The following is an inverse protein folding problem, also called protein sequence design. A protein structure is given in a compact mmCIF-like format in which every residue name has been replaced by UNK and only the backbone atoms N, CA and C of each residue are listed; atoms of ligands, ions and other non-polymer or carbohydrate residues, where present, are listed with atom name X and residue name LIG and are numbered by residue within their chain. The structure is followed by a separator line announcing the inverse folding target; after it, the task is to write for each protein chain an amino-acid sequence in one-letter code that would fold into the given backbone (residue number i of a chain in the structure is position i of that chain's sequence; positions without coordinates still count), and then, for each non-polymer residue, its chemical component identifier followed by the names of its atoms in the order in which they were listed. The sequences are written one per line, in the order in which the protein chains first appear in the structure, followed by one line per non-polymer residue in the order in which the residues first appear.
data_IF_760598656383
#
_entry.id   IF_760598656383
#
_cell.length_a   1.000
_cell.length_b   1.000
_cell.length_c   1.000
_cell.angle_alpha   90.00
_cell.angle_beta   90.00
_cell.angle_gamma   90.00
#
_symmetry.space_group_name_H-M   'P 1'
#
loop_
_entity.id
_entity.type
_entity.pdbx_description
1 polymer ?
#
# COMPACT_ATOMS: atom_id res chain seq x y z
N UNK A 1 1.54 5.60 28.59
CA UNK A 1 1.64 6.23 27.35
C UNK A 1 2.57 6.57 26.95
N UNK A 2 3.25 5.62 25.71
CA UNK A 2 4.62 6.02 25.60
C UNK A 2 4.46 6.71 24.13
N UNK A 3 4.80 8.08 24.62
CA UNK A 3 5.00 9.14 23.90
C UNK A 3 6.56 9.39 23.48
N UNK A 4 6.59 8.76 22.60
CA UNK A 4 8.46 9.25 22.37
C UNK A 4 8.49 10.69 22.18
N UNK A 5 9.42 11.60 22.61
CA UNK A 5 9.60 12.95 22.19
C UNK A 5 9.68 12.91 20.89
N UNK A 6 8.86 13.96 20.49
CA UNK A 6 8.48 13.87 18.91
C UNK A 6 10.21 13.99 18.16
N UNK A 7 10.05 13.32 17.05
CA UNK A 7 11.34 13.71 16.03
C UNK A 7 10.77 14.85 15.10
N UNK A 8 11.42 15.81 15.72
CA UNK A 8 10.82 17.01 14.74
C UNK A 8 12.28 16.98 13.68
N UNK A 9 13.70 16.58 13.79
CA UNK A 9 14.45 16.74 13.32
C UNK A 9 14.19 16.40 11.86
N UNK A 10 13.64 15.14 11.59
CA UNK A 10 13.04 14.91 10.17
C UNK A 10 11.90 15.55 9.69
N UNK A 11 11.23 16.28 10.33
CA UNK A 11 10.32 16.78 10.21
C UNK A 11 10.59 18.06 9.14
N UNK A 12 11.14 18.99 10.43
CA UNK A 12 12.10 20.13 9.73
C UNK A 12 12.68 20.33 8.45
N UNK A 13 13.90 19.09 8.39
CA UNK A 13 14.75 18.82 7.12
C UNK A 13 13.53 18.94 5.93
N UNK A 14 12.67 17.91 6.29
CA UNK A 14 11.71 17.54 4.74
C UNK A 14 10.40 19.12 4.72
N UNK A 15 10.29 19.59 5.54
CA UNK A 15 9.73 20.71 5.28
C UNK A 15 10.62 22.56 4.69
N UNK A 16 11.72 22.52 5.46
CA UNK A 16 12.38 23.35 5.20
C UNK A 16 13.70 23.32 4.27
N UNK A 17 13.71 22.55 3.69
CA UNK A 17 14.07 22.12 2.26
C UNK A 17 13.40 22.36 1.25
N UNK A 18 12.07 22.28 1.35
CA UNK A 18 11.06 22.60 0.03
C UNK A 18 10.71 23.45 0.14
N UNK A 19 10.65 24.60 0.53
CA UNK A 19 11.09 26.17 0.37
C UNK A 19 11.16 26.68 1.47
N UNK A 20 12.72 27.47 0.91
CA UNK A 20 12.93 28.78 2.29
C UNK A 20 12.06 29.55 2.98
N UNK A 21 11.06 29.76 2.25
CA UNK A 21 9.72 31.34 2.22
C UNK A 21 8.69 30.69 2.87
N UNK A 22 8.93 28.98 3.54
CA UNK A 22 7.36 29.11 4.61
C UNK A 22 7.98 29.41 6.11
N UNK A 23 7.36 30.17 6.40
CA UNK A 23 7.71 30.66 7.80
C UNK A 23 6.42 29.83 8.72
N UNK A 24 6.92 29.01 8.93
CA UNK A 24 5.83 27.92 10.28
C UNK A 24 5.93 29.12 11.39
N UNK A 25 4.19 29.29 11.19
CA UNK A 25 3.84 30.14 12.53
C UNK A 25 3.78 29.31 14.35
N UNK A 26 4.23 27.55 14.32
CA UNK A 26 3.63 27.36 15.30
C UNK A 26 4.96 26.86 15.97
N UNK A 27 5.18 26.75 17.26
CA UNK A 27 6.19 25.99 18.01
C UNK A 27 6.03 24.79 17.86
N UNK A 28 7.33 23.90 17.82
CA UNK A 28 7.04 22.43 17.66
C UNK A 28 6.64 21.59 18.91
N UNK A 29 6.04 22.55 20.10
CA UNK A 29 5.04 21.83 21.17
C UNK A 29 3.65 22.42 21.10
N UNK A 30 3.29 22.97 20.01
CA UNK A 30 2.06 23.37 19.69
C UNK A 30 1.53 22.45 18.12
N UNK A 31 2.39 21.17 17.63
CA UNK A 31 2.51 20.75 16.38
C UNK A 31 1.78 19.20 17.10
N UNK A 32 0.21 18.96 16.61
CA UNK A 32 0.01 17.36 16.38
C UNK A 32 0.50 16.97 14.78
N UNK A 33 1.58 16.34 15.06
CA UNK A 33 1.45 16.03 13.08
C UNK A 33 0.88 14.41 13.08
N UNK A 34 0.19 14.91 11.59
CA UNK A 34 -1.03 13.67 10.82
C UNK A 34 -0.16 13.58 9.50
N UNK A 35 1.26 13.92 8.89
CA UNK A 35 2.03 13.79 7.92
C UNK A 35 2.44 12.31 8.25
N UNK A 36 2.71 11.84 6.63
CA UNK A 36 3.22 10.77 6.29
C UNK A 36 2.67 9.57 7.81
N UNK A 37 2.85 8.03 7.13
CA UNK A 37 2.78 7.36 8.13
C UNK A 37 3.33 6.86 9.25
N UNK A 38 4.10 8.08 9.87
CA UNK A 38 4.65 7.86 10.81
C UNK A 38 4.21 8.49 12.18
N UNK A 39 4.53 7.28 13.16
CA UNK A 39 3.73 7.13 14.55
C UNK A 39 4.80 7.72 15.33
N UNK A 40 4.44 8.57 16.08
CA UNK A 40 4.79 8.76 17.39
C UNK A 40 4.47 7.83 18.78
N UNK A 41 3.79 7.10 18.92
CA UNK A 41 4.22 5.79 19.75
C UNK A 41 5.77 5.22 19.79
N UNK A 42 6.03 5.11 20.66
CA UNK A 42 7.08 3.94 20.94
C UNK A 42 7.36 2.55 20.40
N UNK A 43 7.96 2.38 19.89
CA UNK A 43 8.41 0.88 19.40
C UNK A 43 8.38 -0.52 20.37
N UNK A 44 7.40 -1.36 19.98
CA UNK A 44 7.35 -2.33 21.36
C UNK A 44 8.33 -2.69 21.92
N UNK A 45 8.91 -2.82 23.03
CA UNK A 45 9.91 -3.91 24.04
C UNK A 45 10.42 -4.94 23.14
N UNK A 46 9.09 -5.92 22.75
CA UNK A 46 9.89 -7.17 21.98
C UNK A 46 10.54 -6.64 21.20
N UNK A 47 10.09 -5.62 20.06
CA UNK A 47 11.19 -5.35 18.89
C UNK A 47 12.21 -5.01 19.33
N UNK A 48 12.50 -3.87 20.07
CA UNK A 48 13.83 -3.60 21.03
C UNK A 48 15.10 -4.01 21.01
N UNK A 49 14.60 -5.69 21.88
CA UNK A 49 15.29 -6.76 22.33
C UNK A 49 15.42 -7.39 21.28
N UNK A 50 14.63 -8.27 20.54
CA UNK A 50 15.03 -8.35 19.50
C UNK A 50 16.07 -8.14 18.83
N UNK A 51 15.99 -6.90 18.01
CA UNK A 51 17.30 -5.94 17.90
C UNK A 51 18.33 -6.03 18.45
N UNK A 52 18.60 -5.77 19.81
CA UNK A 52 19.90 -5.79 20.66
C UNK A 52 20.38 -7.43 20.53
N UNK A 53 19.43 -8.03 20.61
CA UNK A 53 20.02 -9.72 20.56
C UNK A 53 20.61 -9.98 19.16
N UNK A 54 20.07 -9.28 18.83
CA UNK A 54 20.62 -9.64 16.74
C UNK A 54 22.09 -8.96 17.00
N UNK A 55 22.19 -7.57 17.67
CA UNK A 55 23.43 -7.12 17.33
C UNK A 55 24.43 -7.56 18.45
N UNK A 56 24.36 -8.39 19.15
CA UNK A 56 25.23 -9.42 20.32
C UNK A 56 25.77 -10.20 19.08
N UNK A 57 25.88 -10.65 18.46
CA UNK A 57 26.76 -11.64 17.59
C UNK A 57 27.16 -10.83 16.82
N UNK A 58 27.36 -9.82 16.54
CA UNK A 58 28.51 -8.46 16.09
C UNK A 58 28.98 -9.47 14.42
N UNK A 59 28.11 -10.05 13.71
CA UNK A 59 28.39 -10.53 12.68
C UNK A 59 27.21 -9.95 11.85
N UNK A 60 27.62 -9.17 10.51
CA UNK A 60 25.92 -8.57 9.99
C UNK A 60 26.44 -9.09 8.51
N UNK A 61 26.90 -10.42 8.24
CA UNK A 61 27.02 -10.96 6.82
C UNK A 61 25.52 -10.71 5.71
N UNK A 62 25.47 -11.38 4.82
CA UNK A 62 24.02 -12.00 4.20
C UNK A 62 23.11 -12.27 4.71
N UNK A 63 22.24 -12.03 4.81
CA UNK A 63 20.71 -12.70 5.22
C UNK A 63 19.94 -13.33 4.18
N UNK A 64 19.70 -14.76 4.33
CA UNK A 64 18.67 -15.48 3.55
C UNK A 64 17.65 -14.78 3.76
N UNK A 65 16.48 -13.90 2.86
CA UNK A 65 15.20 -13.60 3.25
C UNK A 65 14.39 -14.78 3.19
N UNK A 66 15.18 -16.00 2.28
CA UNK A 66 13.76 -17.38 2.01
C UNK A 66 13.73 -18.40 3.05
N UNK A 67 14.09 -17.44 4.73
CA UNK A 67 13.72 -18.65 5.87
C UNK A 67 12.44 -19.07 6.11
N UNK A 68 11.81 -20.38 6.13
CA UNK A 68 10.83 -20.91 6.38
C UNK A 68 10.17 -20.13 7.65
N UNK A 69 11.29 -19.73 8.59
CA UNK A 69 10.50 -18.78 10.12
C UNK A 69 9.58 -17.27 9.66
N UNK A 70 10.43 -16.98 8.75
CA UNK A 70 9.50 -15.23 7.85
C UNK A 70 8.08 -16.11 7.44
N UNK A 71 8.50 -16.66 6.14
CA UNK A 71 7.06 -17.03 5.89
C UNK A 71 6.07 -17.81 6.43
N UNK A 72 6.40 -18.52 7.69
CA UNK A 72 5.59 -18.94 8.78
C UNK A 72 5.04 -17.75 9.71
N UNK A 73 5.34 -17.17 10.04
CA UNK A 73 4.92 -15.78 10.66
C UNK A 73 4.17 -14.97 9.93
N UNK A 74 4.50 -14.73 8.56
CA UNK A 74 3.88 -13.86 7.43
C UNK A 74 2.36 -14.50 7.73
N UNK A 75 2.08 -15.93 6.66
CA UNK A 75 1.21 -16.71 6.41
C UNK A 75 0.45 -16.66 7.88
N UNK A 76 1.02 -17.31 9.14
CA UNK A 76 0.30 -16.82 10.27
C UNK A 76 -0.48 -15.48 10.39
N UNK A 77 0.48 -14.95 10.43
CA UNK A 77 -0.54 -13.30 10.61
C UNK A 77 -1.75 -13.68 9.86
N UNK A 78 -1.48 -13.17 8.13
CA UNK A 78 -2.42 -13.42 7.47
C UNK A 78 -3.72 -14.17 7.63
N UNK A 79 -3.56 -15.57 8.01
CA UNK A 79 -4.17 -16.37 8.58
C UNK A 79 -5.39 -16.35 9.91
N UNK A 80 -4.43 -15.42 11.04
CA UNK A 80 -5.03 -15.29 11.83
C UNK A 80 -5.82 -13.57 11.78
N UNK A 81 -5.55 -13.10 10.86
CA UNK A 81 -6.16 -11.41 10.55
C UNK A 81 -7.26 -11.36 10.09
N UNK A 82 -7.38 -11.73 8.35
CA UNK A 82 -7.59 -11.83 7.20
C UNK A 82 -8.24 -13.06 6.80
N UNK A 83 -7.97 -14.54 7.61
CA UNK A 83 -8.23 -15.59 7.39
C UNK A 83 -8.11 -15.83 5.57
N UNK A 84 -6.87 -15.74 5.37
CA UNK A 84 -6.00 -15.53 4.38
C UNK A 84 -5.18 -16.62 4.19
N UNK A 85 -4.49 -17.12 2.89
CA UNK A 85 -3.58 -18.18 2.93
C UNK A 85 -3.20 -17.94 1.29
N UNK A 86 -1.84 -18.07 1.39
CA UNK A 86 -1.16 -18.66 0.32
C UNK A 86 0.31 -19.07 0.12
N UNK A 87 0.52 -19.76 -1.03
CA UNK A 87 1.97 -20.72 -1.10
C UNK A 87 3.35 -19.65 -0.70
N UNK A 88 4.10 -20.67 -0.29
CA UNK A 88 5.57 -20.28 -0.06
C UNK A 88 6.19 -19.00 -1.21
N UNK A 89 5.57 -20.14 -2.42
CA UNK A 89 6.55 -19.70 -3.72
C UNK A 89 5.71 -18.37 -4.34
N UNK A 90 4.43 -17.85 -3.80
CA UNK A 90 3.93 -16.78 -3.70
C UNK A 90 4.43 -15.36 -3.66
N UNK A 91 4.56 -15.93 -2.32
CA UNK A 91 5.68 -15.00 -1.25
C UNK A 91 7.20 -14.29 -1.83
N UNK A 92 7.05 -12.93 -2.53
CA UNK A 92 8.28 -12.24 -3.52
C UNK A 92 8.91 -11.33 -2.03
N UNK A 93 10.11 -11.09 -2.01
CA UNK A 93 10.58 -10.23 -1.09
C UNK A 93 11.01 -9.08 -2.09
N UNK A 94 10.87 -7.54 -2.06
CA UNK A 94 11.24 -6.51 -2.15
C UNK A 94 11.82 -5.75 -1.44
N UNK A 95 12.69 -4.26 -1.98
CA UNK A 95 13.41 -3.30 -0.79
C UNK A 95 11.97 -2.36 -0.77
N UNK A 96 11.12 -2.83 -0.70
CA UNK A 96 10.27 -1.33 -0.59
C UNK A 96 9.08 -1.74 -1.67
N UNK A 97 8.02 -1.10 -0.91
CA UNK A 97 6.61 -0.98 -2.02
C UNK A 97 7.00 -0.33 -3.09
N UNK A 98 7.36 0.96 -2.98
CA UNK A 98 7.64 2.22 -4.19
C UNK A 98 8.51 1.62 -5.16
N UNK A 99 9.51 0.92 -4.93
CA UNK A 99 9.94 0.35 -5.77
C UNK A 99 9.44 -0.78 -7.06
N UNK A 100 8.93 -1.52 -5.73
CA UNK A 100 8.20 -2.78 -6.57
C UNK A 100 7.20 -2.43 -7.41
N UNK A 101 6.72 -1.26 -6.77
CA UNK A 101 5.44 -0.65 -7.94
C UNK A 101 5.87 0.06 -9.48
N UNK A 102 6.97 0.78 -9.14
CA UNK A 102 7.72 0.83 -10.30
C UNK A 102 7.86 0.18 -11.56
N UNK A 103 8.84 -0.93 -11.12
CA UNK A 103 9.26 -2.70 -11.41
C UNK A 103 8.00 -3.18 -11.80
N UNK A 104 7.04 -2.70 -11.58
CA UNK A 104 5.58 -4.23 -11.76
C UNK A 104 4.70 -3.69 -12.61
N UNK A 105 4.74 -1.96 -12.58
CA UNK A 105 4.60 -0.91 -13.69
C UNK A 105 4.98 -1.11 -15.04
N UNK A 106 6.51 -1.18 -15.02
CA UNK A 106 7.21 -1.36 -16.53
C UNK A 106 6.97 -2.79 -16.61
N UNK A 107 6.92 -3.85 -15.85
CA UNK A 107 7.45 -5.36 -16.38
C UNK A 107 5.27 -5.78 -17.01
N UNK A 108 4.71 -5.29 -16.21
CA UNK A 108 3.49 -5.97 -16.39
C UNK A 108 2.58 -4.79 -17.71
N UNK A 109 2.90 -3.29 -17.57
CA UNK A 109 2.75 -2.31 -19.12
C UNK A 109 3.46 -2.51 -20.16
N UNK A 110 3.01 -2.97 -21.42
CA UNK A 110 3.80 -2.30 -22.94
C UNK A 110 4.01 -0.60 -22.93
N UNK A 111 4.39 0.00 -23.67
CA UNK A 111 4.78 0.84 -23.47
C UNK A 111 3.55 1.61 -23.88
N UNK A 112 2.62 1.33 -24.84
CA UNK A 112 1.47 1.20 -25.54
C UNK A 112 0.01 1.33 -25.05
N UNK A 113 0.64 0.91 -23.52
CA UNK A 113 -0.92 -0.13 -22.69
C UNK A 113 -0.55 1.27 -21.63
N UNK A 114 -2.09 1.19 -20.60
CA UNK A 114 -2.67 2.11 -19.46
C UNK A 114 -2.64 1.69 -18.63
N UNK A 115 -2.37 2.50 -17.26
CA UNK A 115 -2.31 2.19 -16.16
C UNK A 115 -3.79 2.63 -15.53
N UNK A 116 -5.36 1.83 -14.63
CA UNK A 116 -5.90 2.43 -14.35
C UNK A 116 -5.77 2.87 -13.19
N UNK A 117 -6.34 3.32 -11.68
CA UNK A 117 -6.46 4.12 -10.91
C UNK A 117 -7.80 4.66 -10.39
N UNK A 118 -8.21 4.84 -9.12
CA UNK A 118 -9.07 5.02 -8.46
C UNK A 118 -8.55 6.60 -8.04
N UNK A 119 -9.32 7.69 -8.28
CA UNK A 119 -8.88 9.43 -7.86
C UNK A 119 -9.98 9.63 -6.78
N UNK A 120 -9.77 10.22 -5.74
CA UNK A 120 -8.13 10.95 -5.33
C UNK A 120 -7.16 9.58 -5.19
N UNK A 121 -6.28 9.74 -4.77
CA UNK A 121 -5.12 8.42 -5.09
C UNK A 121 -3.73 8.75 -4.45
N UNK A 122 -2.88 7.97 -4.06
CA UNK A 122 -1.84 8.26 -3.88
C UNK A 122 -0.51 8.74 -5.21
N UNK A 123 -0.37 9.88 -4.84
CA UNK A 123 0.75 10.01 -6.28
C UNK A 123 1.60 9.42 -6.80
N UNK A 124 2.29 8.03 -6.12
CA UNK A 124 3.25 7.45 -6.44
C UNK A 124 2.29 6.20 -7.80
N UNK A 125 0.88 5.78 -7.75
CA UNK A 125 0.27 5.36 -8.62
C UNK A 125 1.12 6.00 -9.89
N UNK A 126 0.49 7.44 -9.73
CA UNK A 126 0.75 8.07 -10.95
C UNK A 126 2.48 8.63 -11.36
N UNK A 127 3.12 8.79 -10.94
CA UNK A 127 4.35 8.49 -10.67
C UNK A 127 5.38 7.46 -11.95
N UNK A 128 4.60 6.04 -10.89
CA UNK A 128 4.92 4.96 -11.14
C UNK A 128 4.64 4.86 -12.69
N UNK A 129 3.20 5.03 -13.25
CA UNK A 129 2.67 5.35 -15.08
C UNK A 129 3.68 6.00 -15.46
N UNK A 130 4.26 7.67 -15.08
CA UNK A 130 4.87 8.70 -15.58
C UNK A 130 6.19 8.18 -16.23
N UNK A 131 7.10 7.38 -14.82
CA UNK A 131 8.47 7.36 -14.74
C UNK A 131 8.70 6.00 -15.89
N UNK A 132 7.57 5.18 -16.43
CA UNK A 132 7.27 4.48 -17.02
C UNK A 132 6.72 4.37 -18.43
N UNK A 133 6.54 5.48 -18.49
CA UNK A 133 6.01 6.44 -19.97
C UNK A 133 4.28 5.82 -20.80
N UNK A 134 3.77 5.41 -19.19
CA UNK A 134 2.31 4.96 -19.45
C UNK A 134 1.33 5.74 -19.37
N UNK A 135 0.39 5.88 -20.06
CA UNK A 135 -0.82 6.78 -19.75
C UNK A 135 -1.53 6.52 -18.41
N UNK A 136 -1.94 7.36 -17.83
CA UNK A 136 -2.35 7.23 -16.73
C UNK A 136 -4.35 7.44 -17.18
N UNK A 137 -5.07 6.46 -16.87
CA UNK A 137 -6.24 6.22 -16.59
C UNK A 137 -6.98 6.27 -15.46
N UNK A 138 -7.79 7.77 -15.03
CA UNK A 138 -8.63 7.71 -13.32
C UNK A 138 -9.88 7.73 -13.64
N UNK A 139 -10.59 6.82 -12.80
CA UNK A 139 -11.82 7.07 -12.63
C UNK A 139 -12.20 7.49 -11.43
N UNK A 140 -12.52 8.49 -11.00
CA UNK A 140 -12.93 9.52 -10.26
C UNK A 140 -13.83 8.55 -8.99
N UNK A 141 -13.44 8.45 -8.18
CA UNK A 141 -14.57 8.38 -6.64
C UNK A 141 -15.77 9.22 -6.57
N UNK A 142 -17.02 9.15 -6.28
CA UNK A 142 -18.25 9.69 -5.87
C UNK A 142 -18.29 10.38 -4.65
N UNK A 143 -18.04 11.55 -4.13
CA UNK A 143 -17.61 11.85 -2.99
C UNK A 143 -19.22 12.73 -2.23
N UNK A 144 -19.77 12.43 -1.54
CA UNK A 144 -21.14 12.45 -1.26
C UNK A 144 -20.71 12.72 0.34
N UNK A 145 -20.63 14.30 1.06
CA UNK A 145 -20.08 14.40 2.05
C UNK A 145 -18.97 14.09 2.96
N UNK A 146 -18.12 14.16 2.45
CA UNK A 146 -16.55 13.31 2.67
C UNK A 146 -16.64 11.75 3.08
N UNK A 147 -17.63 11.26 2.25
CA UNK A 147 -17.91 9.95 1.88
C UNK A 147 -17.90 9.52 0.22
N UNK A 148 -16.73 8.56 -0.01
CA UNK A 148 -16.33 8.21 -1.30
C UNK A 148 -17.20 6.96 -1.74
N UNK A 149 -17.47 6.81 -2.86
CA UNK A 149 -17.47 5.72 -2.99
C UNK A 149 -17.13 5.43 -4.95
N UNK A 150 -17.32 4.01 -4.95
CA UNK A 150 -16.77 3.95 -6.54
C UNK A 150 -18.18 4.22 -7.60
N UNK A 151 -17.90 5.02 -8.83
CA UNK A 151 -18.44 5.01 -9.96
C UNK A 151 -18.21 3.37 -10.69
N UNK A 152 -18.59 2.60 -10.38
CA UNK A 152 -18.73 1.94 -11.64
C UNK A 152 -18.76 1.57 -13.01
N UNK A 153 -19.91 2.64 -13.29
CA UNK A 153 -20.07 2.82 -14.84
C UNK A 153 -18.98 3.31 -15.65
N UNK A 154 -18.26 4.49 -14.63
CA UNK A 154 -16.96 4.75 -15.07
C UNK A 154 -16.05 4.11 -15.09
N UNK A 155 -15.45 3.43 -14.07
CA UNK A 155 -15.16 1.73 -13.71
C UNK A 155 -15.14 1.27 -15.05
N UNK A 156 -16.15 0.48 -15.74
CA UNK A 156 -16.03 -0.55 -16.37
C UNK A 156 -15.83 0.23 -17.64
N UNK A 157 -16.30 1.07 -18.09
CA UNK A 157 -15.87 1.74 -19.08
C UNK A 157 -14.38 1.86 -19.51
N UNK A 158 -13.90 2.73 -18.29
CA UNK A 158 -12.25 2.80 -18.82
C UNK A 158 -11.50 1.41 -18.57
N UNK A 159 -12.00 0.53 -17.97
CA UNK A 159 -11.47 -1.14 -17.66
C UNK A 159 -11.80 -1.60 -19.64
N UNK A 160 -12.87 -1.26 -20.09
CA UNK A 160 -13.18 -1.66 -21.60
C UNK A 160 -12.52 -1.48 -22.45
N UNK A 161 -11.17 -0.24 -22.24
CA UNK A 161 -10.51 0.05 -23.13
C UNK A 161 -9.33 -1.50 -23.20
N UNK A 162 -8.92 -1.76 -24.61
CA UNK A 162 -8.10 -2.73 -24.46
C UNK A 162 -6.74 -2.50 -24.00
N UNK A 163 -6.34 -1.06 -24.24
CA UNK A 163 -5.05 -1.24 -24.09
C UNK A 163 -5.01 -0.52 -22.87
N UNK A 164 -5.98 -0.24 -21.30
CA UNK A 164 -5.61 -0.35 -20.42
C UNK A 164 -5.90 -1.78 -19.71
N UNK A 165 -4.48 -1.97 -19.19
CA UNK A 165 -4.48 -3.69 -19.05
C UNK A 165 -3.70 -3.48 -17.67
N UNK A 166 -3.63 -2.69 -16.94
CA UNK A 166 -3.45 -2.77 -15.43
C UNK A 166 -4.52 -2.14 -14.39
N UNK A 167 -4.75 -2.44 -13.59
CA UNK A 167 -5.71 -1.28 -12.53
C UNK A 167 -4.43 -1.76 -11.24
N UNK A 168 -4.33 -0.35 -10.48
CA UNK A 168 -4.27 -0.64 -9.16
C UNK A 168 -5.19 -0.05 -8.47
N UNK A 169 -5.53 -0.96 -7.37
CA UNK A 169 -6.42 -1.05 -6.30
C UNK A 169 -5.73 -0.94 -4.90
N UNK A 170 -6.03 0.78 -3.89
CA UNK A 170 -5.56 0.89 -3.02
C UNK A 170 -6.36 0.59 -1.65
N UNK A 171 -6.32 -0.29 -1.07
CA UNK A 171 -7.34 -1.35 0.14
C UNK A 171 -6.78 -1.45 1.52
N UNK A 172 -6.84 -0.69 2.25
CA UNK A 172 -7.38 0.60 2.76
C UNK A 172 -6.85 1.64 1.80
N UNK A 173 -7.97 2.24 1.56
CA UNK A 173 -7.94 3.73 0.32
C UNK A 173 -7.31 4.47 0.82
N UNK A 174 -6.00 5.42 0.32
CA UNK A 174 -5.17 6.24 0.34
C UNK A 174 -5.15 7.69 -0.45
N UNK A 175 -6.48 8.57 -0.43
CA UNK A 175 -6.68 9.44 0.74
C UNK A 175 -7.49 9.23 1.65
N UNK A 176 -8.77 8.61 1.01
CA UNK A 176 -10.38 8.64 1.31
C UNK A 176 -10.31 7.71 2.98
N UNK A 177 -9.34 7.14 3.13
CA UNK A 177 -9.33 6.68 4.64
C UNK A 177 -10.36 5.29 4.18
N UNK A 178 -10.94 4.82 2.78
CA UNK A 178 -11.91 3.69 2.72
C UNK A 178 -11.59 2.59 3.04
N UNK A 179 -11.90 1.40 3.49
CA UNK A 179 -12.17 -0.19 3.41
C UNK A 179 -12.83 -0.57 2.74
N UNK A 180 -12.49 -1.50 1.88
CA UNK A 180 -14.20 -1.65 0.64
C UNK A 180 -14.28 -3.29 1.09
N UNK A 181 -15.52 -3.33 1.35
CA UNK A 181 -16.43 -4.00 1.20
C UNK A 181 -16.82 -5.12 0.64
N UNK A 182 -16.48 -6.43 0.93
CA UNK A 182 -16.78 -7.91 0.59
C UNK A 182 -17.43 -7.45 -0.97
N UNK A 183 -18.70 -7.14 -1.54
CA UNK A 183 -19.24 -6.86 -2.23
C UNK A 183 -18.88 -5.44 -3.30
N UNK A 184 -18.37 -4.47 -3.25
CA UNK A 184 -17.22 -3.60 -3.82
C UNK A 184 -16.56 -4.42 -4.24
N UNK A 185 -15.45 -5.07 -3.48
CA UNK A 185 -14.14 -6.03 -3.76
C UNK A 185 -14.47 -6.76 -5.11
N UNK A 186 -15.84 -7.86 -4.71
CA UNK A 186 -16.45 -8.79 -5.96
C UNK A 186 -16.69 -7.82 -7.15
N UNK A 187 -17.12 -6.64 -6.94
CA UNK A 187 -17.61 -5.76 -8.22
C UNK A 187 -16.38 -5.37 -9.34
N UNK A 188 -15.49 -4.91 -7.99
CA UNK A 188 -14.19 -4.85 -8.83
C UNK A 188 -13.84 -6.08 -9.46
N UNK A 189 -13.82 -7.17 -8.90
CA UNK A 189 -13.05 -8.39 -9.50
C UNK A 189 -13.40 -8.75 -10.46
N UNK A 190 -14.98 -8.61 -10.81
CA UNK A 190 -16.05 -9.18 -12.09
C UNK A 190 -15.20 -7.97 -13.00
N UNK A 191 -15.39 -6.56 -12.92
CA UNK A 191 -14.69 -5.96 -14.09
C UNK A 191 -13.21 -5.93 -14.41
N UNK A 192 -12.75 -6.70 -13.17
CA UNK A 192 -10.89 -6.82 -13.78
C UNK A 192 -10.98 -8.28 -14.40
N UNK A 193 -11.52 -9.21 -14.25
CA UNK A 193 -12.00 -10.91 -14.94
C UNK A 193 -12.35 -10.23 -16.18
N UNK A 194 -13.33 -9.63 -16.33
CA UNK A 194 -14.16 -9.37 -18.09
C UNK A 194 -13.33 -8.98 -18.72
N UNK A 195 -12.30 -8.05 -18.49
CA UNK A 195 -11.37 -7.27 -19.24
C UNK A 195 -9.95 -7.96 -19.27
N UNK A 196 -9.69 -8.96 -18.41
CA UNK A 196 -8.78 -9.64 -18.51
C UNK A 196 -7.17 -8.92 -17.89
N UNK A 197 -7.66 -8.33 -17.34
CA UNK A 197 -6.53 -6.98 -16.61
C UNK A 197 -5.69 -7.61 -15.46
N UNK A 198 -4.28 -7.36 -15.35
CA UNK A 198 -3.84 -7.23 -14.33
C UNK A 198 -4.31 -6.64 -13.27
N UNK A 199 -3.99 -6.96 -11.71
CA UNK A 199 -4.35 -5.68 -10.51
C UNK A 199 -3.61 -6.09 -9.78
N UNK A 200 -3.05 -4.52 -9.70
CA UNK A 200 -2.19 -4.82 -7.86
C UNK A 200 -2.79 -3.74 -7.04
N UNK A 201 -3.17 -5.19 -5.75
CA UNK A 201 -3.52 -4.36 -4.98
C UNK A 201 -2.52 -4.36 -3.48
N UNK A 202 -3.01 -2.54 -3.69
CA UNK A 202 -2.10 -2.29 -2.44
C UNK A 202 -2.51 -2.27 -1.34
N UNK A 203 -2.37 -2.78 -0.46
CA UNK A 203 -2.69 -3.45 0.99
C UNK A 203 -1.68 -2.74 2.42
N UNK A 204 -1.00 -1.85 1.52
CA UNK A 204 0.04 -1.27 2.85
C UNK A 204 -0.41 -1.06 3.81
N UNK A 205 -1.57 -0.56 4.29
CA UNK A 205 -2.78 0.12 5.13
C UNK A 205 -3.18 -1.28 6.01
N UNK A 206 -3.15 -1.90 5.26
CA UNK A 206 -4.56 -3.41 6.07
C UNK A 206 -4.45 -3.67 7.50
N UNK A 207 -3.54 -3.30 8.06
CA UNK A 207 -3.21 -3.28 9.87
C UNK A 207 -3.32 -2.69 10.52
N UNK A 208 -3.58 -1.30 9.84
CA UNK A 208 -4.01 0.32 10.32
C UNK A 208 -5.72 0.64 9.83
N UNK A 209 -6.77 0.02 10.94
CA UNK A 209 -7.86 -0.04 10.86
C UNK A 209 -8.97 0.94 12.35
N UNK A 210 -9.60 1.24 11.91
CA UNK A 210 -10.82 1.54 13.27
C UNK A 210 -11.40 0.32 13.23
N UNK A 211 -11.54 0.08 15.01
CA UNK A 211 -12.09 -0.94 15.22
C UNK A 211 -13.20 -1.67 15.16
N UNK A 212 -14.12 -0.96 14.28
CA UNK A 212 -15.00 -0.87 13.80
C UNK A 212 -15.21 -1.67 11.77
N UNK A 213 -13.92 -1.64 11.42
CA UNK A 213 -13.37 -2.24 10.45
C UNK A 213 -12.62 -3.60 10.10
N UNK A 214 -12.64 -4.13 9.01
CA UNK A 214 -12.02 -4.98 8.78
C UNK A 214 -11.54 -5.08 7.44
N UNK A 215 -10.55 -5.67 7.02
CA UNK A 215 -9.65 -5.66 6.07
C UNK A 215 -10.08 -6.91 5.42
N UNK A 216 -10.49 -7.00 3.94
CA UNK A 216 -10.70 -8.13 3.54
C UNK A 216 -9.56 -8.22 2.00
N UNK A 217 -8.65 -8.82 1.97
CA UNK A 217 -7.25 -8.90 0.91
C UNK A 217 -8.30 -9.20 -0.37
N UNK A 218 -7.66 -8.51 -1.49
CA UNK A 218 -8.21 -9.45 -2.57
C UNK A 218 -7.79 -10.47 -3.25
N UNK A 219 -6.86 -10.99 -2.71
CA UNK A 219 -6.47 -12.25 -3.24
C UNK A 219 -7.33 -13.30 -2.29
N UNK A 220 -7.86 -12.81 -1.60
CA UNK A 220 -9.13 -13.56 -0.84
C UNK A 220 -10.10 -14.02 -1.42
N UNK A 221 -10.73 -12.80 -2.25
CA UNK A 221 -12.06 -12.28 -3.08
C UNK A 221 -11.77 -12.87 -4.44
N UNK A 222 -10.52 -13.02 -5.19
CA UNK A 222 -10.37 -13.47 -6.24
C UNK A 222 -9.04 -14.73 -6.60
N UNK A 223 -9.33 -15.60 -5.31
CA UNK A 223 -8.36 -16.44 -5.13
C UNK A 223 -7.79 -17.38 -6.16
N UNK A 224 -8.10 -17.50 -7.58
CA UNK A 224 -7.64 -18.13 -8.50
C UNK A 224 -7.60 -16.80 -10.15
N UNK A 225 -7.45 -16.04 -9.24
CA UNK A 225 -7.20 -14.78 -10.53
C UNK A 225 -5.52 -14.81 -10.57
N UNK A 226 -5.25 -15.46 -11.67
CA UNK A 226 -3.54 -14.99 -11.92
C UNK A 226 -2.59 -14.14 -12.63
N UNK A 227 -3.66 -13.11 -12.17
CA UNK A 227 -3.14 -11.89 -13.12
C UNK A 227 -3.09 -10.70 -11.50
N UNK A 228 -3.11 -11.06 -10.30
CA UNK A 228 -3.04 -10.57 -9.15
C UNK A 228 -1.92 -10.52 -8.61
N UNK A 229 -1.72 -9.28 -8.45
CA UNK A 229 0.04 -9.25 -7.01
C UNK A 229 -1.21 -8.14 -5.84
N UNK A 230 -0.81 -9.15 -4.57
CA UNK A 230 -1.06 -7.86 -3.39
C UNK A 230 0.22 -7.63 -2.94
N UNK A 231 -0.07 -6.63 -2.74
CA UNK A 231 1.55 -5.48 -2.26
C UNK A 231 1.46 -5.37 -0.29
N UNK A 232 1.86 -6.11 -0.26
CA UNK A 232 2.10 -5.03 1.52
C UNK A 232 3.45 -4.96 2.10
N UNK A 233 3.64 -4.23 3.05
CA UNK A 233 5.01 -3.83 3.53
C UNK A 233 4.94 -4.79 4.83
N UNK A 234 5.61 -5.62 5.12
CA UNK A 234 6.22 -5.77 6.92
C UNK A 234 7.24 -5.39 7.25
N UNK A 235 7.94 -4.29 6.43
CA UNK A 235 9.27 -4.06 7.19
C UNK A 235 9.56 -2.76 8.33
N UNK A 236 7.71 -2.45 8.37
CA UNK A 236 8.06 -0.89 9.51
C UNK A 236 7.46 -1.68 10.64
N UNK A 237 8.81 -2.40 10.93
CA UNK A 237 8.62 -2.47 12.73
C UNK A 237 9.07 -0.77 13.08
#
# INVERSE_FOLDING_TARGET
SHTNAMNTDGFRDYIFHADETMKFPYQDEEFIRMWVADMEFATPDVVIDGIKKRLEKRIFGYTRVFEKSYYDAFAAWCKSKYDWTFDRKELVMSNGIIPALFEMVEYICKPDEKVLFLTPSYAYFKYAADASHRESVCSDLINTDGYYTIDYEDLEKKAADEKTTLFILCNPHNPSGRVWKEEELKKIGEIIEKNNMWVISDEIHCDLLRLDQKHIPLGKVMPDYKKLVTRSEERRV
#
